data_IF_527867470049
#
_entry.id   IF_527867470049
#
_cell.length_a   1.000
_cell.length_b   1.000
_cell.length_c   1.000
_cell.angle_alpha   90.00
_cell.angle_beta   90.00
_cell.angle_gamma   90.00
#
_symmetry.space_group_name_H-M   'P 1'
#
loop_
_entity.id
_entity.type
_entity.pdbx_description
1 polymer ?
#
# COMPACT_ATOMS: atom_id res chain seq x y z
N UNK A 1 -13.22 2.39 -12.32
CA UNK A 1 -12.17 3.55 -12.64
C UNK A 1 -11.60 3.61 -14.26
N UNK A 2 -10.83 2.78 -14.17
CA UNK A 2 -9.71 2.63 -14.99
C UNK A 2 -10.64 1.63 -15.90
N UNK A 3 -11.28 1.50 -16.18
CA UNK A 3 -12.14 0.29 -17.13
C UNK A 3 -11.08 -0.72 -17.76
N UNK A 4 -10.26 -0.88 -17.58
CA UNK A 4 -9.35 -1.94 -17.45
C UNK A 4 -9.77 -3.37 -16.78
N UNK A 5 -9.36 -4.50 -16.77
CA UNK A 5 -9.72 -5.90 -16.16
C UNK A 5 -8.86 -6.21 -15.11
N UNK A 6 -9.03 -6.51 -13.85
CA UNK A 6 -8.98 -6.25 -12.64
C UNK A 6 -9.42 -7.66 -11.87
N UNK A 7 -8.15 -8.17 -11.13
CA UNK A 7 -8.54 -9.44 -10.17
C UNK A 7 -8.11 -9.10 -8.55
N UNK A 8 -8.86 -10.11 -7.54
CA UNK A 8 -8.82 -9.49 -6.98
C UNK A 8 -9.22 -11.51 -5.92
N UNK A 9 -8.08 -11.47 -5.61
CA UNK A 9 -8.14 -12.86 -4.89
C UNK A 9 -8.53 -13.34 -3.73
N UNK A 10 -9.87 -14.43 -3.41
CA UNK A 10 -10.26 -14.41 -2.35
C UNK A 10 -8.76 -15.21 -1.11
N UNK A 11 -7.95 -16.14 -1.95
CA UNK A 11 -6.71 -16.52 -0.80
C UNK A 11 -5.33 -16.86 -1.53
N UNK A 12 -4.95 -17.50 -0.44
CA UNK A 12 -3.23 -16.98 -1.32
C UNK A 12 -2.97 -18.01 -2.94
N UNK A 13 -3.75 -19.51 -2.89
CA UNK A 13 -3.41 -19.84 -3.91
C UNK A 13 -4.36 -19.12 -5.04
N UNK A 14 -5.48 -18.47 -4.96
CA UNK A 14 -6.11 -17.55 -6.07
C UNK A 14 -4.88 -16.21 -6.25
N UNK A 15 -4.41 -16.13 -5.57
CA UNK A 15 -3.05 -14.72 -5.38
C UNK A 15 -1.95 -15.29 -6.57
N UNK A 16 -1.66 -16.67 -6.05
CA UNK A 16 -0.99 -16.99 -7.15
C UNK A 16 -1.09 -17.44 -8.76
N UNK A 17 -2.10 -17.89 -8.57
CA UNK A 17 -2.68 -18.47 -9.91
C UNK A 17 -3.32 -17.34 -10.45
N UNK A 18 -3.90 -16.25 -10.04
CA UNK A 18 -4.53 -15.57 -10.71
C UNK A 18 -2.91 -14.27 -11.62
N UNK A 19 -1.77 -14.35 -10.66
CA UNK A 19 -0.70 -13.51 -11.25
C UNK A 19 -0.18 -14.73 -12.20
N UNK A 20 -0.49 -16.21 -12.15
CA UNK A 20 0.21 -17.13 -13.20
C UNK A 20 -0.64 -17.03 -14.40
N UNK A 21 -1.80 -16.85 -14.35
CA UNK A 21 -2.72 -16.32 -15.39
C UNK A 21 -2.99 -15.06 -16.34
N UNK A 22 -2.28 -13.87 -15.38
CA UNK A 22 -2.52 -13.25 -15.16
C UNK A 22 -1.55 -12.53 -16.78
N UNK A 23 -0.99 -12.27 -16.93
CA UNK A 23 0.21 -11.89 -17.87
C UNK A 23 -0.35 -12.81 -19.34
N UNK A 24 -0.95 -14.11 -19.18
CA UNK A 24 -1.41 -13.98 -20.55
C UNK A 24 -2.54 -13.48 -20.97
N UNK A 25 -3.61 -13.44 -19.26
CA UNK A 25 -4.36 -12.57 -19.86
C UNK A 25 -4.77 -11.61 -20.53
N UNK A 26 -3.92 -10.75 -19.94
CA UNK A 26 -2.96 -9.23 -20.82
C UNK A 26 -2.77 -9.39 -22.00
N UNK A 27 -1.75 -10.01 -22.27
CA UNK A 27 -1.28 -10.28 -23.31
C UNK A 27 -2.50 -10.78 -24.46
N UNK A 28 -3.40 -11.60 -24.46
CA UNK A 28 -4.40 -12.06 -25.15
C UNK A 28 -5.59 -10.81 -25.04
N UNK A 29 -5.71 -10.02 -24.22
CA UNK A 29 -6.37 -8.63 -24.54
C UNK A 29 -5.57 -7.65 -25.30
N UNK A 30 -4.15 -7.42 -24.80
CA UNK A 30 -3.34 -6.16 -25.48
C UNK A 30 -3.70 -4.95 -23.97
N UNK A 31 -3.86 -5.37 -23.07
CA UNK A 31 -4.67 -4.62 -21.83
C UNK A 31 -3.46 -4.72 -20.93
N UNK A 32 -3.85 -3.89 -19.91
CA UNK A 32 -2.79 -4.21 -18.49
C UNK A 32 -4.07 -4.85 -17.73
N UNK A 33 -3.65 -5.45 -17.31
CA UNK A 33 -4.44 -6.29 -15.97
C UNK A 33 -3.81 -5.68 -14.67
N UNK A 34 -5.37 -5.51 -13.46
CA UNK A 34 -4.59 -4.90 -12.30
C UNK A 34 -4.89 -6.38 -11.57
N UNK A 35 -4.08 -6.21 -10.27
CA UNK A 35 -4.68 -7.04 -9.22
C UNK A 35 -4.42 -6.55 -7.88
N UNK A 36 -5.78 -6.40 -6.85
CA UNK A 36 -6.07 -5.93 -5.97
C UNK A 36 -6.06 -7.07 -5.23
N UNK A 37 -5.16 -6.63 -4.03
CA UNK A 37 -4.67 -7.28 -3.39
C UNK A 37 -4.93 -6.82 -1.73
N UNK A 38 -6.00 -7.59 -0.94
CA UNK A 38 -6.29 -6.53 0.60
C UNK A 38 -4.69 -7.21 1.52
N UNK A 39 -4.56 -6.09 2.25
CA UNK A 39 -3.76 -6.14 3.58
C UNK A 39 -3.52 -7.55 4.07
N UNK A 40 -4.69 -8.05 4.56
CA UNK A 40 -5.16 -9.26 5.13
C UNK A 40 -4.33 -10.50 4.37
N UNK A 41 -4.70 -10.35 3.13
CA UNK A 41 -4.04 -11.74 2.33
C UNK A 41 -2.29 -11.32 2.26
N UNK A 42 -2.28 -9.81 1.63
CA UNK A 42 -0.68 -9.36 1.55
C UNK A 42 0.25 -10.30 2.55
N UNK A 43 -0.35 -10.00 4.04
CA UNK A 43 0.38 -10.35 5.51
C UNK A 43 0.31 -11.61 5.60
N UNK A 44 -0.68 -12.44 5.32
CA UNK A 44 -0.79 -13.62 5.50
C UNK A 44 -0.17 -14.79 4.87
N UNK A 45 0.30 -15.98 5.21
CA UNK A 45 0.99 -16.97 4.54
C UNK A 45 0.31 -18.32 4.37
N UNK A 46 0.30 -18.99 3.23
CA UNK A 46 -0.19 -20.31 3.20
C UNK A 46 0.46 -21.20 2.30
N UNK A 47 0.61 -22.58 2.37
CA UNK A 47 0.88 -23.44 1.40
C UNK A 47 0.15 -23.30 -0.06
N UNK A 48 1.03 -23.36 -1.12
CA UNK A 48 0.29 -23.12 -2.44
C UNK A 48 1.16 -24.24 -3.60
N UNK A 49 0.28 -24.54 -4.27
CA UNK A 49 0.62 -25.62 -5.60
C UNK A 49 1.24 -25.04 -6.06
N UNK A 50 2.59 -25.47 -6.73
CA UNK A 50 3.05 -24.62 -7.58
C UNK A 50 2.69 -24.75 -8.95
N UNK A 51 2.36 -24.51 -9.76
CA UNK A 51 2.37 -24.54 -11.27
C UNK A 51 4.03 -25.13 -12.12
N UNK A 52 3.70 -25.72 -13.25
CA UNK A 52 4.95 -25.03 -14.01
C UNK A 52 5.47 -23.80 -14.28
N UNK A 53 6.83 -23.53 -14.65
CA UNK A 53 6.89 -22.70 -15.14
C UNK A 53 6.51 -22.39 -17.12
N UNK A 54 6.08 -21.31 -16.80
CA UNK A 54 5.34 -20.83 -18.53
C UNK A 54 6.75 -20.59 -19.63
N UNK A 55 6.58 -21.18 -20.69
CA UNK A 55 7.61 -20.71 -21.43
C UNK A 55 7.76 -19.24 -21.81
N UNK A 56 8.83 -18.30 -22.11
CA UNK A 56 8.93 -16.83 -22.33
C UNK A 56 8.16 -16.71 -23.33
N UNK A 57 7.25 -15.77 -23.81
CA UNK A 57 7.08 -15.25 -25.28
C UNK A 57 8.22 -14.29 -25.57
N UNK A 58 7.78 -14.35 -26.91
CA UNK A 58 8.77 -13.56 -27.92
C UNK A 58 8.43 -12.45 -27.72
N UNK A 59 9.49 -11.47 -27.67
CA UNK A 59 9.20 -9.90 -26.82
C UNK A 59 9.04 -9.00 -28.68
N UNK A 60 7.79 -8.66 -29.04
CA UNK A 60 7.46 -7.43 -30.15
C UNK A 60 7.02 -6.21 -29.43
N UNK A 61 7.78 -5.51 -30.15
CA UNK A 61 7.23 -4.05 -29.73
C UNK A 61 5.68 -3.85 -31.27
N UNK A 62 5.12 -2.71 -30.98
CA UNK A 62 3.97 -2.07 -31.94
C UNK A 62 4.92 -1.79 -32.95
N UNK A 63 4.42 -1.81 -34.04
CA UNK A 63 4.63 -1.08 -35.30
C UNK A 63 3.79 0.36 -35.38
N UNK A 64 3.23 0.64 -34.67
CA UNK A 64 2.60 1.99 -34.21
C UNK A 64 3.57 2.91 -32.93
N UNK A 65 3.98 3.68 -33.53
CA UNK A 65 5.10 4.46 -32.68
C UNK A 65 3.87 5.11 -31.46
N UNK A 66 2.56 5.68 -32.16
CA UNK A 66 1.73 6.40 -31.74
C UNK A 66 0.90 5.52 -30.23
N UNK A 67 0.88 4.23 -30.45
CA UNK A 67 0.60 3.77 -29.38
C UNK A 67 1.09 3.95 -27.69
N UNK A 68 1.86 4.21 -27.39
CA UNK A 68 2.45 4.42 -26.27
C UNK A 68 2.71 5.59 -26.09
N UNK A 69 2.70 6.68 -26.98
CA UNK A 69 2.79 8.29 -26.90
C UNK A 69 1.22 9.57 -26.59
N UNK A 70 1.26 9.60 -25.51
CA UNK A 70 0.32 9.83 -24.36
C UNK A 70 -0.05 11.60 -24.68
N UNK A 71 -0.07 12.06 -26.11
CA UNK A 71 -0.52 13.03 -26.67
C UNK A 71 -1.96 13.35 -26.61
N UNK A 72 -2.82 13.69 -26.32
CA UNK A 72 -4.19 14.52 -26.83
C UNK A 72 -5.21 13.70 -27.14
N UNK A 73 -4.10 14.02 -28.77
CA UNK A 73 -5.13 13.26 -29.92
C UNK A 73 -5.02 11.48 -30.08
N UNK A 74 -4.03 11.29 -29.55
CA UNK A 74 -3.76 9.50 -29.11
C UNK A 74 -4.98 9.90 -28.07
N UNK A 75 -4.59 9.99 -26.89
CA UNK A 75 -5.03 9.20 -25.89
C UNK A 75 -6.88 9.43 -26.27
N UNK A 76 -7.14 10.42 -26.86
CA UNK A 76 -8.54 10.27 -27.43
C UNK A 76 -8.97 8.61 -28.27
N UNK A 77 -8.20 8.99 -28.91
CA UNK A 77 -8.04 7.88 -29.99
C UNK A 77 -8.24 6.27 -28.87
N UNK A 78 -7.02 5.99 -28.39
CA UNK A 78 -6.98 4.87 -27.50
C UNK A 78 -8.02 4.91 -26.35
N UNK A 79 -8.80 6.04 -26.06
CA UNK A 79 -9.82 5.76 -25.28
C UNK A 79 -11.15 5.10 -25.80
N UNK A 80 -11.48 5.83 -27.32
CA UNK A 80 -12.65 5.06 -27.62
C UNK A 80 -12.34 3.64 -28.35
N UNK A 81 -10.94 3.07 -28.24
CA UNK A 81 -11.04 1.96 -28.59
C UNK A 81 -11.16 1.06 -27.60
N UNK A 82 -10.45 1.62 -25.72
CA UNK A 82 -10.68 1.06 -24.61
C UNK A 82 -12.35 0.80 -24.17
N UNK A 83 -13.24 2.16 -24.31
CA UNK A 83 -14.53 1.77 -24.73
C UNK A 83 -15.36 0.78 -25.21
N UNK A 84 -15.23 0.96 -26.78
CA UNK A 84 -15.51 -0.04 -27.67
C UNK A 84 -15.07 -1.89 -26.55
N UNK A 85 -14.47 -1.45 -26.23
CA UNK A 85 -13.79 -3.13 -25.45
C UNK A 85 -14.71 -3.80 -24.37
N UNK A 86 -15.57 -2.74 -24.00
CA UNK A 86 -15.93 -3.02 -22.74
C UNK A 86 -16.97 -4.52 -22.56
N UNK A 87 -17.35 -4.80 -23.72
CA UNK A 87 -18.33 -5.83 -23.72
C UNK A 87 -17.75 -6.87 -23.85
N UNK A 88 -16.22 -7.00 -24.53
CA UNK A 88 -15.13 -8.01 -24.26
C UNK A 88 -14.65 -8.30 -22.89
N UNK A 89 -14.47 -7.70 -22.31
CA UNK A 89 -13.86 -7.60 -20.67
C UNK A 89 -15.31 -8.03 -19.76
N UNK A 90 -16.15 -7.98 -20.13
CA UNK A 90 -17.69 -8.17 -19.13
C UNK A 90 -17.97 -9.99 -19.69
N UNK A 91 -17.75 -10.42 -20.96
CA UNK A 91 -17.83 -11.47 -21.20
C UNK A 91 -16.68 -12.19 -20.76
N UNK A 92 -15.79 -11.74 -20.83
CA UNK A 92 -14.65 -12.57 -20.14
C UNK A 92 -14.10 -12.71 -18.77
N UNK A 93 -15.18 -11.57 -18.09
CA UNK A 93 -15.32 -11.56 -16.52
C UNK A 93 -16.58 -12.99 -16.17
N UNK A 94 -17.46 -12.64 -17.32
CA UNK A 94 -18.61 -14.06 -17.14
C UNK A 94 -17.76 -15.00 -17.51
N UNK A 95 -17.01 -15.48 -18.05
CA UNK A 95 -16.63 -16.41 -18.56
C UNK A 95 -15.57 -17.12 -17.60
N UNK A 96 -15.05 -16.20 -16.94
CA UNK A 96 -13.94 -16.34 -15.58
C UNK A 96 -13.60 -17.63 -14.65
N UNK A 97 -12.88 -18.41 -14.41
CA UNK A 97 -12.49 -19.57 -13.85
C UNK A 97 -12.87 -18.68 -12.01
N UNK A 98 -12.20 -17.65 -11.72
CA UNK A 98 -12.87 -16.64 -10.21
C UNK A 98 -13.78 -15.91 -9.72
N UNK A 99 -14.96 -16.03 -10.94
CA UNK A 99 -16.51 -15.77 -11.21
C UNK A 99 -17.25 -16.17 -11.30
N UNK A 100 -17.84 -17.09 -9.97
CA UNK A 100 -18.66 -18.51 -9.57
C UNK A 100 -20.11 -18.25 -8.90
N UNK A 101 -21.05 -18.43 -9.32
CA UNK A 101 -22.28 -18.84 -9.09
C UNK A 101 -22.93 -19.92 -8.87
N UNK A 102 -22.78 -20.19 -6.81
CA UNK A 102 -23.25 -21.17 -6.77
C UNK A 102 -24.77 -21.43 -6.05
N UNK A 103 -25.62 -21.68 -6.42
CA UNK A 103 -27.27 -21.89 -6.18
C UNK A 103 -27.61 -22.45 -4.68
N UNK A 104 -28.63 -21.66 -4.27
CA UNK A 104 -28.87 -22.32 -2.76
C UNK A 104 -30.32 -22.28 -2.52
N UNK A 105 -30.98 -23.03 -1.72
CA UNK A 105 -32.36 -23.47 -1.57
C UNK A 105 -32.90 -21.88 -1.01
N UNK A 106 -32.53 -21.18 -0.11
CA UNK A 106 -33.03 -20.28 0.70
C UNK A 106 -32.65 -18.99 -0.18
N UNK A 107 -33.96 -18.90 -1.18
CA UNK A 107 -34.28 -17.37 -2.14
C UNK A 107 -34.16 -15.95 -1.13
N UNK A 108 -34.27 -16.20 0.02
CA UNK A 108 -34.26 -14.64 0.79
C UNK A 108 -33.37 -13.90 0.92
N UNK A 109 -32.09 -14.42 0.89
CA UNK A 109 -30.90 -13.53 0.68
C UNK A 109 -30.27 -14.14 -0.74
N UNK A 110 -29.41 -13.54 -1.24
CA UNK A 110 -28.34 -13.95 -2.18
C UNK A 110 -26.96 -13.07 -1.62
N UNK A 111 -26.14 -13.63 -2.10
CA UNK A 111 -25.09 -13.01 -1.34
C UNK A 111 -23.70 -12.79 -3.01
N UNK A 112 -23.32 -11.72 -2.58
CA UNK A 112 -22.36 -11.30 -3.64
C UNK A 112 -21.02 -11.44 -2.54
N UNK A 113 -19.79 -11.95 -3.08
CA UNK A 113 -18.85 -12.07 -1.96
C UNK A 113 -17.59 -11.60 -2.91
N UNK A 114 -16.75 -10.71 -2.53
CA UNK A 114 -15.84 -10.24 -3.02
C UNK A 114 -14.39 -10.67 -2.81
N UNK A 115 -13.50 -11.61 -3.56
CA UNK A 115 -12.27 -11.32 -2.72
C UNK A 115 -12.25 -12.36 -1.58
N UNK A 116 -11.54 -11.76 -0.77
CA UNK A 116 -11.45 -12.00 1.25
C UNK A 116 -13.12 -12.27 1.51
N UNK A 117 -13.90 -11.03 0.79
CA UNK A 117 -14.87 -11.38 1.68
C UNK A 117 -15.76 -12.97 1.39
N UNK A 118 -15.29 -13.78 0.02
CA UNK A 118 -16.11 -15.03 -0.15
C UNK A 118 -15.22 -16.03 1.29
N UNK A 119 -13.94 -15.88 1.11
CA UNK A 119 -13.53 -16.61 2.33
C UNK A 119 -13.77 -16.45 3.85
N UNK A 120 -14.29 -15.12 3.76
CA UNK A 120 -15.23 -15.26 5.50
C UNK A 120 -16.28 -15.76 5.50
N UNK A 121 -17.14 -15.60 4.33
CA UNK A 121 -18.37 -16.44 4.05
C UNK A 121 -18.21 -17.83 4.19
N UNK A 122 -17.74 -18.70 4.04
CA UNK A 122 -17.89 -19.75 4.09
C UNK A 122 -16.79 -20.17 5.22
N UNK A 123 -15.83 -19.92 6.09
CA UNK A 123 -15.67 -19.80 7.50
C UNK A 123 -17.31 -19.78 8.02
N UNK A 124 -18.04 -19.45 7.53
CA UNK A 124 -19.48 -19.32 8.33
C UNK A 124 -20.42 -20.60 7.96
N UNK A 125 -19.84 -20.97 6.58
CA UNK A 125 -20.22 -21.92 6.17
C UNK A 125 -19.78 -23.19 5.57
N UNK A 126 -18.99 -24.25 6.58
CA UNK A 126 -17.76 -25.27 5.91
C UNK A 126 -18.91 -25.76 5.49
N UNK A 127 -20.03 -26.23 5.60
CA UNK A 127 -20.82 -27.55 4.82
C UNK A 127 -21.88 -27.16 3.59
N UNK A 128 -21.31 -25.66 3.51
CA UNK A 128 -21.61 -24.69 2.01
C UNK A 128 -22.82 -24.21 2.91
N UNK A 129 -23.27 -22.71 2.04
CA UNK A 129 -24.03 -21.81 2.21
C UNK A 129 -25.77 -22.21 1.95
N UNK A 130 -26.52 -22.01 2.66
CA UNK A 130 -28.51 -22.14 1.91
C UNK A 130 -28.54 -20.86 0.83
N UNK A 131 -27.92 -19.71 1.09
CA UNK A 131 -28.03 -18.96 0.19
C UNK A 131 -27.48 -19.14 -1.23
N UNK A 132 -28.45 -18.69 -2.62
CA UNK A 132 -27.31 -18.28 -3.64
C UNK A 132 -26.22 -17.23 -3.04
N UNK A 133 -24.87 -17.70 -4.09
CA UNK A 133 -23.80 -17.27 -3.73
C UNK A 133 -23.11 -16.63 -4.89
N UNK A 134 -22.89 -15.66 -5.34
CA UNK A 134 -21.89 -15.21 -6.32
C UNK A 134 -20.51 -14.32 -5.68
N UNK A 135 -19.53 -15.49 -5.88
CA UNK A 135 -18.15 -15.17 -6.28
C UNK A 135 -17.86 -14.39 -7.01
N UNK A 136 -17.30 -13.18 -6.58
CA UNK A 136 -16.27 -12.17 -7.99
C UNK A 136 -14.97 -12.17 -7.25
N UNK A 137 -14.18 -12.68 -8.34
CA UNK A 137 -12.51 -12.69 -8.28
C UNK A 137 -11.86 -11.75 -9.71
N UNK A 138 -13.11 -11.76 -10.28
CA UNK A 138 -12.74 -11.06 -11.65
C UNK A 138 -13.65 -9.70 -11.95
N UNK A 139 -13.13 -8.63 -12.54
CA UNK A 139 -13.53 -7.03 -12.89
C UNK A 139 -13.64 -7.01 -14.22
N UNK A 140 -14.41 -6.55 -15.34
CA UNK A 140 -15.43 -5.38 -14.74
C UNK A 140 -16.73 -6.80 -14.15
N UNK A 141 -17.43 -5.91 -13.41
CA UNK A 141 -18.65 -6.78 -12.96
C UNK A 141 -19.31 -8.25 -13.67
N UNK A 142 -19.68 -9.12 -13.55
CA UNK A 142 -20.44 -10.52 -14.19
C UNK A 142 -21.49 -10.27 -14.68
N UNK A 143 -22.33 -9.36 -15.37
CA UNK A 143 -23.61 -8.82 -15.29
C UNK A 143 -24.54 -10.10 -15.25
N UNK A 144 -24.36 -11.10 -16.24
CA UNK A 144 -25.32 -12.19 -16.15
C UNK A 144 -25.42 -13.05 -15.31
N UNK A 145 -24.33 -13.01 -14.02
CA UNK A 145 -24.23 -13.86 -13.38
C UNK A 145 -25.05 -12.74 -12.08
N UNK A 146 -24.48 -11.75 -12.26
CA UNK A 146 -25.08 -10.60 -11.00
C UNK A 146 -26.94 -10.51 -11.28
N UNK A 147 -27.29 -11.04 -12.58
CA UNK A 147 -28.92 -10.46 -12.90
C UNK A 147 -29.17 -11.52 -12.40
N UNK A 148 -29.16 -12.82 -12.69
CA UNK A 148 -29.61 -13.97 -12.54
C UNK A 148 -29.56 -14.13 -10.97
N UNK A 149 -28.32 -13.87 -9.79
CA UNK A 149 -28.52 -13.55 -8.19
C UNK A 149 -30.14 -12.45 -8.07
N UNK A 150 -29.95 -11.61 -8.91
CA UNK A 150 -30.72 -10.40 -8.37
C UNK A 150 -32.15 -10.66 -8.58
N UNK A 151 -32.70 -11.46 -9.28
CA UNK A 151 -33.72 -11.74 -10.13
C UNK A 151 -34.27 -13.17 -9.35
N UNK A 152 -33.54 -14.10 -8.50
CA UNK A 152 -33.72 -15.14 -7.86
C UNK A 152 -33.70 -14.91 -6.54
N UNK A 153 -33.21 -13.93 -6.08
CA UNK A 153 -33.56 -13.27 -4.61
C UNK A 153 -34.63 -11.99 -4.11
N UNK A 154 -34.91 -12.43 -2.63
CA UNK A 154 -35.55 -11.14 -2.51
C UNK A 154 -34.71 -9.78 -2.06
N UNK A 155 -33.66 -9.92 -1.62
CA UNK A 155 -32.36 -9.56 -1.25
C UNK A 155 -30.84 -9.34 -1.19
N UNK A 156 -30.10 -8.83 -1.48
CA UNK A 156 -28.65 -8.56 -2.09
C UNK A 156 -27.65 -8.11 -0.97
N UNK A 157 -27.11 -8.95 -0.21
CA UNK A 157 -25.84 -8.82 0.59
C UNK A 157 -24.55 -8.54 -0.52
N UNK A 158 -23.93 -7.63 -0.34
CA UNK A 158 -22.92 -7.48 -0.69
C UNK A 158 -21.52 -7.56 0.58
N UNK A 159 -20.51 -8.13 0.36
CA UNK A 159 -18.98 -8.64 1.07
C UNK A 159 -17.87 -8.15 0.28
N UNK A 160 -17.71 -6.66 0.35
CA UNK A 160 -16.63 -6.49 -0.35
C UNK A 160 -15.69 -5.80 0.56
N UNK A 161 -14.33 -5.84 0.71
CA UNK A 161 -13.36 -5.26 1.91
C UNK A 161 -13.11 -3.68 1.24
N UNK A 162 -13.13 -2.91 2.08
CA UNK A 162 -12.43 -1.85 1.70
C UNK A 162 -13.88 -0.45 1.04
N UNK A 163 -13.79 0.37 0.39
CA UNK A 163 -14.98 1.21 -0.22
C UNK A 163 -15.71 0.12 -0.90
N UNK A 164 -16.97 0.38 -0.91
CA UNK A 164 -18.15 -0.21 -1.25
C UNK A 164 -18.56 0.13 -2.67
N UNK A 165 -17.85 -0.10 -3.61
CA UNK A 165 -17.89 -0.47 -4.76
C UNK A 165 -18.71 -1.17 -5.14
N UNK A 166 -18.66 -2.43 -5.51
CA UNK A 166 -19.79 -3.29 -5.94
C UNK A 166 -21.44 -3.22 -5.53
N UNK A 167 -21.38 -2.47 -4.07
CA UNK A 167 -22.85 -2.11 -3.40
C UNK A 167 -23.46 -0.64 -4.32
N UNK A 168 -22.30 0.12 -4.42
CA UNK A 168 -22.90 1.59 -5.53
C UNK A 168 -23.51 1.38 -6.25
N UNK A 169 -22.43 0.37 -7.01
CA UNK A 169 -23.16 -0.14 -8.49
C UNK A 169 -24.33 -0.53 -8.64
N UNK A 170 -24.37 -1.34 -7.50
CA UNK A 170 -25.53 -1.84 -7.81
C UNK A 170 -26.79 -1.05 -7.29
N UNK A 171 -26.70 -0.63 -6.26
CA UNK A 171 -27.96 0.82 -5.98
C UNK A 171 -28.35 1.76 -6.84
N UNK A 172 -27.23 2.13 -7.62
CA UNK A 172 -27.14 2.96 -8.52
C UNK A 172 -26.61 4.58 -7.60
N UNK A 173 -26.95 5.56 -8.52
CA UNK A 173 -26.17 6.98 -7.44
C UNK A 173 -27.98 7.40 -6.66
N UNK A 174 -29.26 7.05 -6.87
CA UNK A 174 -29.56 7.58 -6.21
C UNK A 174 -30.53 6.50 -5.32
N UNK A 175 -29.93 5.58 -5.23
CA UNK A 175 -30.61 4.35 -4.31
C UNK A 175 -32.01 3.62 -4.69
N UNK A 176 -32.39 3.92 -6.32
CA UNK A 176 -33.31 3.08 -6.87
C UNK A 176 -33.26 2.09 -6.94
N UNK A 177 -34.10 0.93 -6.83
CA UNK A 177 -34.12 -0.37 -7.70
C UNK A 177 -34.06 -1.08 -6.55
N UNK A 178 -33.18 -2.16 -6.56
CA UNK A 178 -33.01 -3.76 -5.85
C UNK A 178 -32.71 -2.80 -4.16
N UNK A 179 -33.05 -4.19 -3.46
CA UNK A 179 -32.76 -4.29 -1.93
C UNK A 179 -31.71 -5.06 -1.34
N UNK A 180 -30.30 -3.87 -1.58
CA UNK A 180 -28.98 -4.11 -1.71
C UNK A 180 -28.79 -3.72 -0.07
N UNK A 181 -28.35 -4.72 0.90
CA UNK A 181 -27.66 -4.34 2.09
C UNK A 181 -25.97 -4.25 2.42
N UNK A 182 -25.43 -3.87 2.78
CA UNK A 182 -23.96 -3.83 2.75
C UNK A 182 -23.20 -2.67 3.43
N UNK A 183 -22.33 -2.18 3.57
CA UNK A 183 -21.40 -1.11 4.17
C UNK A 183 -22.72 0.39 4.07
N UNK A 184 -23.89 0.84 3.35
CA UNK A 184 -23.87 1.89 3.07
C UNK A 184 -25.52 1.78 3.52
N UNK A 185 -26.02 0.61 4.49
CA UNK A 185 -27.25 0.69 4.77
C UNK A 185 -26.62 0.17 6.25
N UNK A 186 -25.85 0.25 6.66
CA UNK A 186 -24.90 -0.17 8.16
C UNK A 186 -24.70 -1.65 8.12
N UNK A 187 -25.51 -2.67 7.52
CA UNK A 187 -25.16 -4.24 7.50
C UNK A 187 -24.17 -4.73 8.16
N UNK A 188 -23.11 -4.04 7.42
CA UNK A 188 -21.46 -4.04 7.57
C UNK A 188 -20.92 -2.60 7.97
N UNK A 189 -19.96 -2.82 8.78
CA UNK A 189 -19.26 -1.47 9.67
C UNK A 189 -18.86 -0.76 8.09
N UNK A 190 -19.15 0.55 7.99
CA UNK A 190 -18.30 1.66 7.01
C UNK A 190 -16.56 1.92 7.10
N UNK A 191 -16.20 1.61 8.24
CA UNK A 191 -14.91 1.44 8.84
C UNK A 191 -14.27 0.19 8.95
N UNK A 192 -13.11 0.12 9.07
CA UNK A 192 -12.33 -1.12 9.57
C UNK A 192 -12.24 -2.62 8.43
N UNK A 193 -11.41 -3.66 8.85
CA UNK A 193 -11.47 -4.37 7.81
C UNK A 193 -12.70 -5.59 8.01
N UNK A 194 -12.97 -6.01 7.21
CA UNK A 194 -13.98 -7.29 6.92
C UNK A 194 -13.34 -8.40 7.83
N UNK A 195 -14.20 -9.32 8.16
CA UNK A 195 -13.86 -10.13 9.39
C UNK A 195 -14.82 -11.63 9.52
N UNK A 196 -14.93 -12.63 10.15
CA UNK A 196 -15.88 -13.86 9.71
C UNK A 196 -16.88 -13.31 10.93
N UNK A 197 -16.26 -13.04 11.58
CA UNK A 197 -17.46 -12.25 12.90
C UNK A 197 -18.53 -11.23 12.55
N UNK A 198 -17.83 -10.09 11.66
CA UNK A 198 -18.75 -8.97 10.72
C UNK A 198 -19.46 -9.61 9.70
N UNK A 199 -19.14 -10.62 9.15
CA UNK A 199 -19.75 -11.45 8.03
C UNK A 199 -20.63 -12.52 8.34
N UNK A 200 -20.52 -13.20 9.64
CA UNK A 200 -21.64 -13.83 10.50
C UNK A 200 -22.74 -13.33 11.01
N UNK A 201 -22.52 -12.03 11.57
CA UNK A 201 -23.75 -10.90 11.96
C UNK A 201 -24.44 -10.44 10.80
N UNK A 202 -23.88 -10.23 9.08
CA UNK A 202 -24.50 -9.81 8.59
C UNK A 202 -25.35 -10.76 7.81
N UNK A 203 -25.22 -12.50 7.78
CA UNK A 203 -26.09 -13.23 7.32
C UNK A 203 -27.07 -13.70 8.57
N UNK A 204 -27.08 -12.89 9.82
CA UNK A 204 -28.03 -13.49 10.96
C UNK A 204 -27.05 -14.94 11.43
N UNK A 205 -26.13 -15.22 11.34
CA UNK A 205 -25.35 -15.98 12.77
C UNK A 205 -24.94 -15.26 13.40
N UNK A 206 -25.53 -16.45 14.82
CA UNK A 206 -24.52 -15.89 15.83
C UNK A 206 -22.87 -15.53 15.90
N UNK A 207 -22.08 -15.29 16.85
CA UNK A 207 -20.58 -14.95 16.48
C UNK A 207 -20.45 -16.33 17.03
N UNK A 208 -19.43 -16.88 16.34
CA UNK A 208 -18.41 -17.99 17.20
C UNK A 208 -17.31 -17.59 18.16
N UNK A 209 -16.93 -16.16 18.55
CA UNK A 209 -16.00 -15.65 18.92
C UNK A 209 -16.54 -15.63 20.64
N UNK A 210 -17.14 -16.41 21.33
CA UNK A 210 -17.59 -17.04 22.52
C UNK A 210 -15.88 -16.77 23.49
N UNK A 211 -15.26 -16.96 23.05
CA UNK A 211 -13.41 -16.95 23.35
C UNK A 211 -13.10 -15.89 23.08
N UNK A 212 -13.30 -14.29 24.74
CA UNK A 212 -12.45 -13.64 25.30
C UNK A 212 -11.16 -13.41 24.24
N UNK A 213 -10.47 -12.70 23.83
CA UNK A 213 -9.16 -12.78 23.94
C UNK A 213 -8.68 -13.04 25.74
N UNK A 214 -7.39 -14.24 25.10
CA UNK A 214 -6.81 -14.85 25.97
C UNK A 214 -5.66 -13.51 27.11
N UNK A 215 -6.09 -13.70 28.54
CA UNK A 215 -4.98 -12.39 28.81
C UNK A 215 -3.81 -12.78 28.33
N UNK A 216 -2.98 -13.68 27.76
CA UNK A 216 -2.06 -13.60 27.63
C UNK A 216 -1.27 -13.11 26.32
N UNK A 217 -2.84 -12.76 25.49
CA UNK A 217 -2.63 -11.92 24.40
C UNK A 217 -2.70 -10.50 24.52
N UNK A 218 -0.91 -9.87 24.52
CA UNK A 218 -0.67 -8.42 24.09
C UNK A 218 -0.72 -7.70 23.22
N UNK A 219 -0.78 -6.67 22.99
CA UNK A 219 -1.26 -5.67 22.00
C UNK A 219 0.19 -5.37 21.74
N UNK A 220 0.63 -5.48 20.12
CA UNK A 220 2.37 -5.20 19.82
C UNK A 220 2.21 -4.42 18.57
N UNK A 221 1.90 -2.88 19.21
CA UNK A 221 2.38 -1.95 18.47
C UNK A 221 3.16 -1.88 17.27
N UNK A 222 3.37 -1.86 16.29
CA UNK A 222 5.16 -1.84 15.21
C UNK A 222 5.23 -0.54 16.25
N UNK A 223 6.55 -0.99 16.39
CA UNK A 223 8.07 -0.32 17.04
C UNK A 223 9.66 -0.32 15.99
N UNK A 224 9.98 0.47 16.16
CA UNK A 224 11.15 0.31 16.03
C UNK A 224 12.18 -1.04 16.96
N UNK A 225 12.50 -1.42 16.28
CA UNK A 225 13.66 -2.87 16.39
C UNK A 225 14.72 -2.32 17.98
N UNK A 226 14.75 -3.48 18.75
CA UNK A 226 15.92 -2.95 19.71
C UNK A 226 17.39 -2.77 18.96
N UNK A 227 18.26 -1.82 19.53
CA UNK A 227 19.37 -1.17 18.87
C UNK A 227 19.50 -0.95 17.06
N UNK A 228 18.00 -0.47 17.03
CA UNK A 228 18.21 -0.07 15.37
C UNK A 228 18.72 1.25 15.29
N UNK A 229 19.07 1.95 13.91
CA UNK A 229 20.26 3.26 14.60
C UNK A 229 19.00 4.33 14.49
N UNK A 230 17.79 4.37 13.78
CA UNK A 230 16.85 4.64 13.59
C UNK A 230 16.59 5.27 15.34
N UNK A 231 16.77 4.41 16.37
CA UNK A 231 16.42 4.96 17.69
C UNK A 231 17.28 5.95 17.72
N UNK A 232 18.28 5.56 17.73
CA UNK A 232 19.79 6.16 18.03
C UNK A 232 19.53 7.75 17.39
N UNK A 233 19.40 7.96 16.26
CA UNK A 233 18.89 9.44 15.67
C UNK A 233 17.62 9.68 15.66
N UNK A 234 16.71 9.62 15.94
CA UNK A 234 15.62 10.11 16.48
C UNK A 234 15.49 10.73 18.27
N UNK A 235 16.45 10.05 19.23
CA UNK A 235 16.47 10.11 20.56
C UNK A 235 17.22 11.59 20.25
N UNK A 236 18.51 11.55 20.12
CA UNK A 236 19.42 12.70 19.78
C UNK A 236 18.30 13.85 18.81
N UNK A 237 17.87 13.70 17.71
CA UNK A 237 17.02 14.77 16.78
C UNK A 237 16.16 15.22 18.04
N UNK A 238 15.15 13.96 18.74
CA UNK A 238 13.72 15.02 19.69
C UNK A 238 14.69 15.51 21.08
N UNK A 239 15.94 15.37 21.13
CA UNK A 239 16.52 16.46 22.37
C UNK A 239 16.78 17.65 21.44
N UNK A 240 17.69 17.62 20.76
CA UNK A 240 17.81 19.28 20.25
C UNK A 240 16.55 20.07 20.10
N UNK A 241 15.56 19.31 19.24
CA UNK A 241 14.52 19.91 19.05
C UNK A 241 13.32 20.75 19.99
N UNK A 242 13.00 19.55 20.66
CA UNK A 242 12.34 19.91 21.93
C UNK A 242 13.00 20.90 22.83
N UNK A 243 14.73 20.94 23.46
CA UNK A 243 15.16 21.77 23.74
C UNK A 243 15.07 23.05 23.31
N UNK A 244 15.78 23.63 21.87
CA UNK A 244 16.26 24.43 21.36
C UNK A 244 15.11 24.97 20.77
N UNK A 245 14.33 24.28 20.07
CA UNK A 245 13.19 25.07 18.68
C UNK A 245 11.57 24.68 19.09
N UNK A 246 10.89 24.84 20.22
CA UNK A 246 9.84 24.79 20.01
C UNK A 246 8.03 24.57 19.49
N UNK A 247 8.60 25.42 18.08
CA UNK A 247 7.74 25.62 16.97
C UNK A 247 8.13 24.45 16.31
N UNK A 248 9.15 23.55 16.18
CA UNK A 248 9.78 22.70 15.06
C UNK A 248 8.44 21.35 14.46
N UNK A 249 8.75 21.49 13.41
CA UNK A 249 8.12 20.24 12.65
C UNK A 249 8.58 19.40 11.93
N UNK A 250 8.47 18.17 11.91
CA UNK A 250 9.49 16.76 11.26
C UNK A 250 8.24 16.27 10.43
N UNK A 251 8.39 16.58 8.98
CA UNK A 251 8.48 15.28 8.45
C UNK A 251 9.00 14.35 7.79
N UNK A 252 8.00 13.22 7.43
CA UNK A 252 8.29 11.82 7.49
C UNK A 252 7.10 11.45 6.23
N UNK A 253 7.63 10.10 5.68
CA UNK A 253 7.24 9.86 4.76
C UNK A 253 7.19 8.26 5.10
N UNK A 254 6.87 7.13 4.18
CA UNK A 254 6.78 5.48 4.29
C UNK A 254 8.40 4.91 4.74
N UNK A 255 8.99 4.21 5.43
CA UNK A 255 9.43 3.36 5.78
C UNK A 255 9.83 2.26 7.06
N UNK A 256 10.58 2.28 8.06
CA UNK A 256 11.01 1.75 9.22
C UNK A 256 11.37 3.24 9.99
N UNK A 257 11.53 4.16 9.27
CA UNK A 257 11.74 5.41 10.16
C UNK A 257 10.19 5.97 10.60
N UNK A 258 9.27 5.79 9.74
CA UNK A 258 7.80 6.36 10.17
C UNK A 258 7.53 6.04 11.67
N UNK A 259 8.27 4.77 12.18
CA UNK A 259 7.45 4.21 13.40
C UNK A 259 8.55 4.91 14.73
N UNK A 260 9.27 5.71 14.12
CA UNK A 260 9.06 7.16 14.87
C UNK A 260 8.07 7.66 15.51
N UNK A 261 6.92 8.00 14.91
CA UNK A 261 5.82 8.63 15.18
C UNK A 261 4.98 8.02 16.68
N UNK A 262 5.51 6.77 16.59
CA UNK A 262 5.21 5.72 18.12
C UNK A 262 6.02 6.52 19.41
N UNK A 263 5.64 6.46 20.54
CA UNK A 263 6.26 6.49 21.51
C UNK A 263 6.95 4.90 21.80
N UNK A 264 8.25 5.66 22.36
CA UNK A 264 8.57 6.66 22.81
C UNK A 264 8.98 7.84 22.35
N UNK A 265 8.99 8.06 21.25
CA UNK A 265 9.86 9.29 20.33
C UNK A 265 9.06 10.09 20.17
N UNK A 266 7.87 9.72 19.32
CA UNK A 266 7.38 11.12 18.91
C UNK A 266 7.46 12.01 18.50
N UNK A 267 8.15 11.54 17.10
CA UNK A 267 9.49 12.58 16.73
C UNK A 267 8.64 13.23 15.43
N UNK A 268 7.60 12.98 14.81
CA UNK A 268 7.43 13.26 13.52
C UNK A 268 6.24 13.99 13.71
N UNK A 269 5.65 15.23 12.74
CA UNK A 269 4.35 15.50 12.79
C UNK A 269 3.36 15.01 11.38
N UNK A 270 3.96 14.48 10.46
CA UNK A 270 3.62 14.05 9.59
C UNK A 270 4.06 12.88 8.58
N UNK A 271 3.19 11.66 7.92
CA UNK A 271 3.53 10.68 7.36
C UNK A 271 2.63 10.89 6.25
N UNK A 272 2.96 10.62 4.96
CA UNK A 272 1.85 10.51 3.74
C UNK A 272 2.41 9.57 2.95
N UNK A 273 3.09 10.21 2.11
CA UNK A 273 3.53 8.70 0.40
C UNK A 273 5.01 8.65 0.70
N UNK A 274 5.46 7.65 -0.42
CA UNK A 274 7.37 7.67 -0.35
C UNK A 274 7.99 8.96 -1.22
N UNK A 275 8.62 9.69 -0.62
CA UNK A 275 9.45 10.92 -0.67
C UNK A 275 8.35 12.33 -0.28
N UNK A 276 7.40 12.23 0.13
CA UNK A 276 6.74 13.63 0.36
C UNK A 276 7.16 14.01 1.52
N UNK A 277 7.91 13.33 2.69
CA UNK A 277 8.74 14.79 3.75
C UNK A 277 9.65 15.69 3.23
N UNK A 278 10.36 15.27 1.78
CA UNK A 278 11.08 16.95 1.69
C UNK A 278 10.48 17.82 1.24
N UNK A 279 8.93 18.02 0.05
CA UNK A 279 7.99 18.44 -0.49
C UNK A 279 7.63 19.26 0.53
N UNK A 280 7.04 18.38 1.53
CA UNK A 280 6.71 18.79 2.76
C UNK A 280 7.11 19.88 4.06
N UNK A 281 8.37 19.53 4.00
CA UNK A 281 9.18 20.11 4.60
C UNK A 281 9.74 21.55 3.86
N UNK A 282 10.05 21.66 2.73
CA UNK A 282 10.11 22.55 1.45
C UNK A 282 8.95 23.71 1.63
N UNK A 283 7.26 23.21 1.47
CA UNK A 283 6.23 24.25 1.75
C UNK A 283 5.99 24.34 3.00
N UNK A 284 6.70 23.81 4.31
CA UNK A 284 6.64 24.50 5.15
C UNK A 284 7.21 26.00 5.51
N UNK A 285 8.76 25.36 5.00
CA UNK A 285 10.04 26.42 5.25
C UNK A 285 9.22 27.68 4.30
N UNK A 286 8.53 27.14 3.12
CA UNK A 286 8.31 28.63 2.60
C UNK A 286 7.19 29.07 2.76
N UNK A 287 6.01 28.83 3.79
CA UNK A 287 5.41 29.16 4.42
C UNK A 287 5.87 29.73 5.91
N UNK A 288 6.84 29.99 6.23
CA UNK A 288 7.72 30.34 7.47
C UNK A 288 8.01 29.83 8.63
N UNK A 289 7.73 28.22 8.47
CA UNK A 289 8.09 27.80 9.65
C UNK A 289 9.45 27.28 9.88
N UNK A 290 10.23 27.07 11.15
CA UNK A 290 11.34 27.13 11.36
C UNK A 290 11.67 26.78 12.56
N UNK A 291 12.78 25.33 12.92
CA UNK A 291 13.52 24.45 11.84
C UNK A 291 12.26 23.92 10.44
N UNK A 292 12.40 23.91 9.77
CA UNK A 292 11.42 22.70 9.04
C UNK A 292 12.37 21.53 8.24
N UNK A 293 12.52 20.11 8.88
CA UNK A 293 12.80 19.45 8.91
C UNK A 293 12.55 17.91 8.88
N UNK A 294 12.95 17.43 7.13
CA UNK A 294 12.74 16.10 6.65
C UNK A 294 13.47 14.60 7.09
N UNK A 295 12.69 13.69 7.37
CA UNK A 295 13.09 12.79 7.46
C UNK A 295 12.61 11.40 6.84
N UNK A 296 13.73 10.48 5.87
CA UNK A 296 13.55 10.29 4.58
C UNK A 296 14.64 8.83 4.83
N UNK A 297 13.97 7.45 4.91
CA UNK A 297 15.02 6.65 4.39
C UNK A 297 15.92 6.49 2.80
N UNK A 298 16.91 5.75 2.67
CA UNK A 298 17.92 5.44 1.83
C UNK A 298 17.45 5.03 0.56
N UNK A 299 16.05 3.79 0.87
CA UNK A 299 15.37 3.57 -0.52
C UNK A 299 14.40 4.79 -0.62
N UNK A 300 13.60 4.96 -0.16
CA UNK A 300 12.48 6.05 -0.11
C UNK A 300 12.99 7.14 -1.05
N UNK A 301 14.88 7.72 -0.99
CA UNK A 301 14.99 8.98 -1.39
C UNK A 301 15.52 8.44 -2.56
N UNK A 302 15.71 7.22 -3.11
CA UNK A 302 16.90 6.82 -4.63
C UNK A 302 14.96 6.95 -5.64
N UNK A 303 13.96 6.14 -4.47
CA UNK A 303 12.76 5.86 -4.81
C UNK A 303 11.75 7.71 -5.55
N UNK A 304 11.92 8.53 -4.46
CA UNK A 304 10.96 9.84 -5.30
C UNK A 304 11.60 10.77 -4.22
N UNK A 305 12.74 10.50 -2.93
CA UNK A 305 13.18 11.98 -2.46
C UNK A 305 14.08 12.88 -3.49
N UNK A 306 14.60 12.14 -4.39
CA UNK A 306 15.34 12.98 -5.29
C UNK A 306 15.45 14.36 -6.06
N UNK A 307 13.78 14.40 -6.48
CA UNK A 307 12.64 15.28 -7.11
C UNK A 307 12.55 16.59 -6.02
N UNK A 308 12.49 16.00 -5.10
CA UNK A 308 11.88 17.18 -3.78
C UNK A 308 13.27 17.65 -3.38
N UNK A 309 14.44 17.30 -3.10
CA UNK A 309 15.85 17.53 -3.20
C UNK A 309 15.92 18.97 -4.19
N UNK A 310 16.04 18.39 -5.09
CA UNK A 310 16.49 19.37 -5.95
C UNK A 310 15.66 20.65 -6.23
N UNK A 311 14.32 20.43 -6.22
CA UNK A 311 13.22 21.55 -5.99
C UNK A 311 13.81 22.44 -4.92
N UNK A 312 14.44 21.83 -3.60
CA UNK A 312 14.89 22.65 -2.25
C UNK A 312 16.43 23.33 -2.98
N UNK A 313 17.09 22.80 -3.35
CA UNK A 313 18.00 23.20 -3.71
C UNK A 313 17.78 24.28 -4.90
N UNK A 314 17.22 24.40 -5.84
CA UNK A 314 17.10 25.19 -7.48
C UNK A 314 16.39 27.14 -6.20
N UNK A 315 15.59 27.06 -5.32
CA UNK A 315 15.03 27.67 -4.14
C UNK A 315 16.35 27.93 -3.28
N UNK A 316 17.09 27.14 -3.04
CA UNK A 316 17.63 27.39 -1.73
C UNK A 316 17.10 27.55 -0.79
N UNK A 317 15.67 26.16 -0.54
CA UNK A 317 14.84 26.42 0.59
C UNK A 317 15.30 26.26 1.45
N UNK A 318 15.21 26.58 3.28
CA UNK A 318 15.85 26.68 4.42
C UNK A 318 15.39 25.44 4.71
N UNK A 319 15.38 24.05 4.76
CA UNK A 319 15.62 22.76 5.19
C UNK A 319 16.72 22.00 5.78
N UNK A 320 16.21 21.24 6.68
CA UNK A 320 17.46 20.11 7.24
C UNK A 320 17.04 18.88 6.95
N UNK A 321 17.48 18.01 6.07
CA UNK A 321 17.22 16.92 5.55
C UNK A 321 17.83 15.57 5.92
N UNK A 322 17.23 14.66 6.59
CA UNK A 322 17.60 13.57 7.39
C UNK A 322 17.49 11.80 6.53
N UNK A 323 19.04 11.86 5.76
CA UNK A 323 18.28 10.38 5.30
C UNK A 323 19.01 9.07 6.06
N UNK A 324 18.18 8.51 6.56
CA UNK A 324 18.58 7.66 7.32
C UNK A 324 18.49 6.12 6.18
N UNK A 325 20.15 5.74 6.33
CA UNK A 325 20.52 5.00 5.59
C UNK A 325 21.20 3.98 6.19
N UNK A 326 20.02 3.05 6.43
CA UNK A 326 20.46 1.56 6.46
C UNK A 326 20.58 0.71 5.83
N UNK A 327 20.99 0.72 4.56
CA UNK A 327 21.39 -0.17 3.56
C UNK A 327 20.58 -1.22 2.82
N UNK A 328 19.09 -0.95 3.40
CA UNK A 328 17.86 -2.18 2.75
C UNK A 328 16.82 -1.31 2.75
N UNK A 329 16.06 -2.06 1.92
CA UNK A 329 14.67 -1.82 1.94
C UNK A 329 13.93 -2.81 3.39
N UNK A 330 14.20 -2.40 4.38
CA UNK A 330 13.76 -3.19 5.45
C UNK A 330 12.52 -3.77 5.72
N UNK A 331 11.08 -3.02 5.78
CA UNK A 331 9.58 -3.20 5.33
C UNK A 331 9.18 -4.39 4.92
N UNK A 332 9.97 -4.26 3.44
CA UNK A 332 9.45 -5.22 2.48
C UNK A 332 9.71 -6.74 2.17
N UNK A 333 11.33 -6.79 2.93
CA UNK A 333 11.90 -8.23 3.01
C UNK A 333 13.69 -8.12 3.46
N UNK A 334 13.77 -6.97 3.20
CA UNK A 334 15.27 -7.01 3.23
C UNK A 334 16.11 -6.71 2.22
N UNK A 335 15.38 -6.14 0.95
CA UNK A 335 16.09 -6.01 -0.46
C UNK A 335 17.05 -5.15 -0.38
N UNK A 336 17.83 -5.07 -1.55
CA UNK A 336 18.93 -4.51 -1.55
C UNK A 336 18.44 -2.52 -1.55
N UNK A 337 18.97 -1.78 -1.27
CA UNK A 337 18.57 -0.39 -1.26
C UNK A 337 19.55 0.09 -2.78
N UNK A 338 19.36 0.89 -3.54
CA UNK A 338 19.59 1.54 -4.67
C UNK A 338 20.81 2.38 -4.45
N UNK A 339 20.15 2.94 -3.25
CA UNK A 339 21.10 4.14 -2.30
C UNK A 339 22.54 3.73 -1.82
N UNK A 340 22.44 2.99 -1.95
CA UNK A 340 23.84 2.16 -0.64
C UNK A 340 25.18 2.74 -1.42
N UNK A 341 25.83 3.32 -0.51
CA UNK A 341 27.37 3.96 -1.24
C UNK A 341 27.14 4.91 -2.36
N UNK A 342 25.63 5.40 -2.63
CA UNK A 342 26.01 6.32 -3.51
C UNK A 342 25.01 7.86 -2.81
N UNK A 343 24.20 7.76 -1.71
CA UNK A 343 23.85 9.03 -1.41
C UNK A 343 24.62 10.73 -1.27
N UNK A 344 25.81 10.61 -0.99
CA UNK A 344 26.46 11.56 -0.30
C UNK A 344 27.19 12.23 -2.48
N UNK A 345 27.12 11.30 -3.13
CA UNK A 345 27.36 11.25 -4.44
C UNK A 345 26.26 12.36 -5.06
N UNK A 346 25.01 11.66 -5.03
CA UNK A 346 23.43 12.20 -5.38
C UNK A 346 23.35 13.35 -4.81
N UNK A 347 23.36 13.30 -3.53
CA UNK A 347 22.96 14.63 -3.10
C UNK A 347 24.20 15.82 -2.95
N UNK A 348 25.27 15.50 -3.32
CA UNK A 348 25.82 16.57 -3.60
C UNK A 348 25.95 16.86 -5.83
N UNK A 349 25.63 15.86 -6.72
CA UNK A 349 25.57 15.80 -7.80
C UNK A 349 23.77 16.46 -8.04
N UNK A 350 23.17 16.56 -7.15
CA UNK A 350 21.88 17.96 -6.85
C UNK A 350 22.06 19.07 -6.55
N UNK A 351 23.56 19.15 -6.30
CA UNK A 351 23.96 20.68 -5.59
C UNK A 351 23.63 21.21 -4.42
N UNK A 352 23.63 19.90 -3.92
CA UNK A 352 23.87 20.53 -1.97
C UNK A 352 25.79 20.73 -2.00
N UNK A 353 25.43 21.78 -0.72
CA UNK A 353 26.73 22.16 -0.65
C UNK A 353 27.29 20.97 0.39
N UNK A 354 28.88 20.61 -0.75
CA UNK A 354 29.11 19.45 0.14
C UNK A 354 29.87 19.61 1.49
N UNK A 355 30.01 20.39 2.31
CA UNK A 355 30.31 21.20 3.34
C UNK A 355 29.25 20.98 4.36
N UNK A 356 27.72 20.95 4.00
CA UNK A 356 27.20 20.54 4.66
C UNK A 356 25.95 19.30 4.14
N UNK A 357 26.77 18.09 3.70
CA UNK A 357 26.09 16.81 3.50
C UNK A 357 26.91 16.29 4.97
N UNK A 358 26.36 15.53 5.33
CA UNK A 358 27.01 15.06 7.00
C UNK A 358 26.79 13.79 6.82
N UNK A 359 27.49 13.29 7.14
CA UNK A 359 27.38 11.34 7.45
C UNK A 359 27.93 11.00 8.99
N UNK A 360 27.05 10.70 10.07
CA UNK A 360 27.10 10.19 10.95
C UNK A 360 26.59 9.00 11.59
N UNK A 361 27.40 8.16 12.16
CA UNK A 361 27.02 6.56 12.61
C UNK A 361 26.51 7.11 13.99
N UNK A 362 24.80 6.69 14.19
CA UNK A 362 23.89 6.67 14.85
C UNK A 362 24.24 5.27 15.98
N UNK A 363 24.91 5.92 16.69
CA UNK A 363 25.07 5.27 18.16
C UNK A 363 25.70 6.30 19.09
N UNK A 364 24.96 5.37 20.62
CA UNK A 364 25.10 6.12 21.78
C UNK A 364 26.67 6.73 22.43
N UNK A 365 27.51 6.12 21.67
CA UNK A 365 28.88 6.97 22.16
C UNK A 365 29.01 8.24 21.20
N UNK A 366 27.94 8.48 20.36
CA UNK A 366 28.37 9.69 19.25
C UNK A 366 27.04 10.76 19.37
N UNK A 367 26.42 10.15 20.24
CA UNK A 367 25.53 11.40 20.83
C UNK A 367 25.58 12.81 20.80
N UNK A 368 26.61 13.06 21.44
CA UNK A 368 26.98 14.69 21.55
C UNK A 368 27.52 14.96 20.00
N UNK A 369 28.49 14.13 19.41
CA UNK A 369 28.34 14.46 18.10
C UNK A 369 27.48 14.50 17.17
N UNK A 370 26.26 13.80 17.15
CA UNK A 370 25.60 13.95 16.59
C UNK A 370 24.17 15.15 17.15
N UNK A 371 24.34 15.80 18.04
CA UNK A 371 23.42 16.93 18.11
C UNK A 371 24.32 18.38 17.55
N UNK A 372 25.72 18.21 18.16
CA UNK A 372 26.23 19.21 17.34
C UNK A 372 26.06 19.10 15.82
N UNK A 373 26.05 18.35 15.11
CA UNK A 373 25.90 18.57 13.73
C UNK A 373 24.34 18.64 13.33
N UNK A 374 23.52 18.11 14.20
CA UNK A 374 22.28 18.36 13.90
C UNK A 374 21.92 20.13 14.14
N UNK A 375 22.31 20.55 15.45
CA UNK A 375 22.23 22.27 15.47
C UNK A 375 23.31 23.17 14.94
N UNK A 376 24.02 22.69 13.94
CA UNK A 376 25.29 23.26 13.21
C UNK A 376 24.11 23.20 11.57
N UNK A 377 23.74 22.05 11.57
CA UNK A 377 23.12 22.13 10.02
C UNK A 377 21.26 22.47 10.18
N UNK A 378 21.06 22.39 11.14
CA UNK A 378 19.27 23.49 11.51
C UNK A 378 19.82 24.91 11.22
N UNK A 379 21.18 25.60 12.29
CA UNK A 379 21.33 27.20 11.71
C UNK A 379 21.88 27.52 10.66
N UNK A 380 22.36 26.89 9.78
CA UNK A 380 22.60 26.70 8.49
C UNK A 380 21.32 27.22 7.47
N UNK A 381 21.78 28.41 6.82
CA UNK A 381 20.42 28.74 5.91
C UNK A 381 20.65 28.53 4.25
N UNK A 382 19.88 27.23 3.97
CA UNK A 382 19.78 26.95 2.69
C UNK A 382 19.47 25.18 2.98
N UNK A 383 19.65 24.69 2.06
CA UNK A 383 19.38 23.16 1.56
C UNK A 383 20.28 22.51 2.68
N UNK A 384 20.56 21.21 4.06
CA UNK A 384 21.35 20.61 4.60
C UNK A 384 21.00 19.03 4.66
N UNK A 385 22.23 18.40 4.44
CA UNK A 385 21.65 16.91 4.66
C UNK A 385 22.49 16.26 5.43
N UNK A 386 21.99 15.45 6.47
CA UNK A 386 22.26 14.89 7.40
C UNK A 386 22.13 13.20 7.10
N UNK A 387 23.03 12.62 7.31
CA UNK A 387 22.95 11.34 6.53
C UNK A 387 23.55 10.26 7.53
N UNK A 388 22.50 9.84 8.64
CA UNK A 388 22.60 8.44 10.19
C UNK A 388 22.76 7.40 8.86
N UNK A 389 24.49 6.67 9.02
CA UNK A 389 24.45 5.54 8.26
C UNK A 389 25.02 4.48 9.06
N UNK A 390 23.75 3.52 9.15
CA UNK A 390 24.09 2.18 10.05
C UNK A 390 23.31 0.68 9.34
N UNK A 391 24.12 0.00 9.02
CA UNK A 391 23.46 -1.04 8.42
C UNK A 391 22.39 -1.67 9.32
N UNK A 392 21.10 -2.04 8.76
CA UNK A 392 19.83 -2.47 9.89
C UNK A 392 20.43 -4.09 10.25
N UNK A 393 20.18 -3.89 11.77
CA UNK A 393 20.19 -4.86 12.47
C UNK A 393 19.49 -6.76 12.35
N UNK A 394 18.54 -6.17 11.51
CA UNK A 394 17.80 -7.63 11.39
C UNK A 394 18.59 -8.20 9.74
N UNK A 395 19.29 -7.11 8.77
CA UNK A 395 19.69 -7.59 7.46
C UNK A 395 21.40 -8.40 8.26
N UNK A 396 21.68 -7.61 9.35
CA UNK A 396 22.87 -8.14 9.62
C UNK A 396 22.95 -9.09 10.65
N UNK A 397 22.10 -9.66 10.97
CA UNK A 397 21.81 -10.87 12.02
C UNK A 397 20.99 -12.03 10.88
N UNK A 398 20.81 -11.53 9.44
CA UNK A 398 20.56 -13.04 8.69
C UNK A 398 21.37 -13.56 8.19
N UNK A 399 22.59 -12.13 7.37
CA UNK A 399 23.66 -12.48 6.70
C UNK A 399 24.71 -13.44 8.30
N UNK A 400 24.87 -12.81 8.89
CA UNK A 400 25.42 -13.88 10.17
C UNK A 400 24.60 -15.40 10.32
N UNK A 401 23.58 -15.56 10.25
CA UNK A 401 23.09 -17.04 10.13
C UNK A 401 22.92 -17.84 8.81
N UNK A 402 23.70 -17.05 7.37
CA UNK A 402 24.34 -17.42 6.12
C UNK A 402 25.21 -17.43 5.93
N UNK A 403 26.47 -17.58 7.00
CA UNK A 403 27.54 -17.80 7.18
C UNK A 403 27.95 -18.87 8.04
#
# INVERSE_FOLDING_TARGET
>A
FSLIPMYEPSNQQEAYDMVYDGFEFSEKLGEPVLMRMVTRLAHSRSGVERKEQKPQNGISFSDDPRQFILLPGNARKRYKVLLARQDEFIKASEESPYNKYTDGPNKKLGIIACGIGYNYLMENYPEGCEYPVLKIGQYPLPKKQILQLVESCDEILVLEDGQPFVEKQLKGYLGIGIKVKGRLDGTLSQDGELNPDSVARAVGKENKSEFGIPSVVEMRPPALCEGCGHRDMYITLTEVLKEEYPSHKVFSDIGCYTLGANAPFNAINSCVDMGASITMAKGAADGGLYPAVAVIGDSTFTHSGMTGLLDCVNENANVTIIISDNETTAMTGGQDSAGTGRIEAICAGLGVDPAHIRVVVPLKKNYEEMKRIIREEIEYRGVSVIIPRRECIQTLARKKRSK
#
